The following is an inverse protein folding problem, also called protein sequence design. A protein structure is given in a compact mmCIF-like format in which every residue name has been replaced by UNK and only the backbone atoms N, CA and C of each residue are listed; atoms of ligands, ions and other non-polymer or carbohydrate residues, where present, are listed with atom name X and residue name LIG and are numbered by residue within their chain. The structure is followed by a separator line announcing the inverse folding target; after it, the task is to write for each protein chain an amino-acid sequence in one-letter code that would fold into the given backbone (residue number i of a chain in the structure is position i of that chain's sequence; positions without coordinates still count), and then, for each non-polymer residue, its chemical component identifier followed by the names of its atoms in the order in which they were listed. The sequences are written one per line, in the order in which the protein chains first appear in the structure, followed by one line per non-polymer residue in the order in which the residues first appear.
data_IF_072186093145
#
_entry.id   IF_072186093145
#
_cell.length_a   1.000
_cell.length_b   1.000
_cell.length_c   1.000
_cell.angle_alpha   90.00
_cell.angle_beta   90.00
_cell.angle_gamma   90.00
#
_symmetry.space_group_name_H-M   'P 1'
#
loop_
_entity.id
_entity.type
_entity.pdbx_description
1 polymer ?
#
# COMPACT_ATOMS: atom_id res chain seq x y z
N UNK A 1 12.93 -16.93 3.06
CA UNK A 1 12.78 -15.47 2.33
C UNK A 1 13.60 -14.61 2.60
N UNK A 2 14.08 -14.42 0.98
CA UNK A 2 15.09 -13.45 0.45
C UNK A 2 14.95 -12.00 1.48
N UNK A 3 16.38 -11.98 1.98
CA UNK A 3 16.29 -10.71 2.84
C UNK A 3 16.02 -9.34 1.85
N UNK A 4 16.12 -9.12 0.39
CA UNK A 4 16.30 -8.28 -0.79
C UNK A 4 14.22 -8.35 -1.16
N UNK A 5 13.54 -9.20 -0.62
CA UNK A 5 12.06 -9.06 -1.20
C UNK A 5 11.41 -8.41 0.33
N UNK A 6 11.88 -8.44 1.64
CA UNK A 6 11.32 -7.51 2.61
C UNK A 6 11.85 -6.69 2.56
N UNK A 7 13.38 -5.96 1.75
CA UNK A 7 13.33 -4.48 1.76
C UNK A 7 12.36 -4.00 0.54
N UNK A 8 12.82 -4.75 -0.47
CA UNK A 8 11.66 -3.74 -1.51
C UNK A 8 9.89 -3.96 -1.21
N UNK A 9 9.43 -4.55 -0.38
CA UNK A 9 8.27 -4.56 0.26
C UNK A 9 8.26 -3.54 0.95
N UNK A 10 9.17 -3.42 2.08
CA UNK A 10 9.34 -1.77 3.13
C UNK A 10 9.40 -0.98 1.69
N UNK A 11 9.96 -0.74 1.35
CA UNK A 11 10.65 0.63 0.40
C UNK A 11 9.03 0.89 -0.49
N UNK A 12 8.33 -0.12 -1.07
CA UNK A 12 7.03 0.05 -1.53
C UNK A 12 6.12 0.58 -0.71
N UNK A 13 5.75 -0.19 0.47
CA UNK A 13 4.79 0.48 1.72
C UNK A 13 5.48 1.90 2.06
N UNK A 14 6.47 2.34 2.25
CA UNK A 14 6.97 3.19 2.26
C UNK A 14 6.20 4.62 1.04
N UNK A 15 6.92 4.64 -0.46
CA UNK A 15 6.41 5.37 -1.02
C UNK A 15 5.09 5.07 -1.20
N UNK A 16 4.19 4.33 -0.98
CA UNK A 16 2.87 4.34 -1.15
C UNK A 16 2.04 5.05 -0.10
N UNK A 17 2.82 4.90 1.04
CA UNK A 17 1.70 5.37 1.93
C UNK A 17 2.31 7.02 1.81
N UNK A 18 3.54 7.10 1.52
CA UNK A 18 3.77 8.98 1.14
C UNK A 18 2.68 9.23 -0.14
N UNK A 19 2.64 8.68 -1.36
CA UNK A 19 1.57 9.29 -2.39
C UNK A 19 0.17 9.82 -2.17
N UNK A 20 0.01 8.64 -1.17
CA UNK A 20 -1.81 8.41 -1.21
C UNK A 20 -1.91 9.42 0.03
N UNK A 21 -1.04 10.52 0.84
CA UNK A 21 -1.21 11.42 1.68
C UNK A 21 -1.24 12.51 1.10
N UNK A 22 0.03 12.73 0.12
CA UNK A 22 0.57 13.73 -0.74
C UNK A 22 -0.03 14.10 -1.98
N UNK A 23 -0.14 13.23 -2.66
CA UNK A 23 -0.76 13.26 -4.10
C UNK A 23 -2.88 12.85 -4.51
N UNK A 24 -3.03 12.12 -2.88
CA UNK A 24 -4.49 11.92 -3.15
C UNK A 24 -5.42 12.29 -2.62
N UNK A 25 -6.14 13.73 -3.19
CA UNK A 25 -6.77 14.39 -2.99
C UNK A 25 -8.04 14.03 -3.13
N UNK A 26 -8.34 12.91 -2.77
CA UNK A 26 -9.77 12.17 -2.77
C UNK A 26 -10.37 12.30 -1.10
N UNK A 27 -11.55 12.98 -1.06
CA UNK A 27 -12.13 13.05 0.15
C UNK A 27 -13.00 11.89 0.52
N UNK A 28 -12.76 10.45 -0.33
CA UNK A 28 -13.54 9.42 -0.02
C UNK A 28 -11.93 8.37 1.09
N UNK A 29 -10.85 8.89 0.67
CA UNK A 29 -9.65 8.17 1.02
C UNK A 29 -8.80 8.55 1.89
N UNK A 30 -9.44 9.80 2.53
CA UNK A 30 -9.29 10.09 3.66
C UNK A 30 -8.72 9.79 5.05
N UNK A 31 -8.74 8.43 5.27
CA UNK A 31 -7.86 7.67 6.52
C UNK A 31 -7.85 6.34 5.91
N UNK A 32 -6.87 6.08 4.60
CA UNK A 32 -6.45 5.44 4.05
C UNK A 32 -5.43 4.74 4.93
N UNK A 33 -5.04 3.53 5.37
CA UNK A 33 -3.69 3.36 6.35
C UNK A 33 -3.24 1.77 5.32
N UNK A 34 -2.22 1.83 4.93
CA UNK A 34 -1.51 0.48 4.53
C UNK A 34 -1.51 -0.77 5.32
N UNK A 35 -2.03 -1.79 5.46
CA UNK A 35 -1.90 -2.96 6.39
C UNK A 35 -1.17 -4.00 6.03
N UNK A 36 -0.54 -3.83 4.33
CA UNK A 36 0.24 -4.81 4.03
C UNK A 36 0.86 -4.48 2.76
N UNK A 37 1.90 -5.25 2.44
CA UNK A 37 2.82 -5.39 0.98
C UNK A 37 3.06 -6.69 0.55
N UNK A 38 2.82 -7.02 -0.18
CA UNK A 38 3.07 -8.41 -0.68
C UNK A 38 3.32 -8.40 -2.19
N UNK A 39 5.23 -8.43 -2.12
CA UNK A 39 5.67 -8.25 -3.37
C UNK A 39 5.46 -9.85 -4.00
N UNK A 40 5.62 -9.87 -5.72
CA UNK A 40 5.85 -11.54 -6.12
C UNK A 40 7.35 -11.57 -6.53
N UNK A 41 7.55 -13.21 -6.31
CA UNK A 41 9.22 -13.25 -6.29
C UNK A 41 9.74 -12.62 -7.47
N UNK A 42 8.90 -12.48 -8.44
CA UNK A 42 9.34 -11.99 -10.08
C UNK A 42 9.46 -10.68 -9.50
N UNK A 43 9.04 -10.02 -8.67
CA UNK A 43 9.35 -8.52 -8.50
C UNK A 43 9.02 -7.65 -9.51
N UNK A 44 7.86 -7.89 -10.40
CA UNK A 44 6.95 -7.48 -11.52
C UNK A 44 5.65 -6.74 -10.56
N UNK A 45 4.79 -7.86 -10.11
CA UNK A 45 4.13 -7.13 -9.50
C UNK A 45 3.66 -7.16 -8.12
N UNK A 46 3.29 -6.70 -7.33
CA UNK A 46 2.99 -5.98 -5.87
C UNK A 46 1.23 -6.01 -5.54
N UNK A 47 1.16 -6.54 -4.69
CA UNK A 47 -0.18 -6.48 -3.90
C UNK A 47 0.23 -5.44 -2.52
N UNK A 48 -1.17 -4.44 -2.66
CA UNK A 48 -1.00 -3.49 -1.37
C UNK A 48 -2.36 -4.30 -1.13
N UNK A 49 -2.21 -4.16 0.51
CA UNK A 49 -3.64 -4.33 1.57
C UNK A 49 -3.57 -3.13 2.03
N UNK A 50 -4.69 -1.91 1.83
CA UNK A 50 -4.92 -1.34 2.35
C UNK A 50 -6.16 -1.36 3.24
N UNK A 51 -6.53 -0.80 4.48
CA UNK A 51 -7.69 -0.47 4.97
C UNK A 51 -8.47 0.66 5.42
N UNK A 52 -8.95 1.17 4.96
CA UNK A 52 -9.65 2.64 4.85
C UNK A 52 -10.98 2.41 6.20
N UNK A 53 -10.80 3.46 7.21
CA UNK A 53 -11.52 4.03 8.53
C UNK A 53 -12.69 4.61 7.63
N UNK A 54 -13.63 3.96 6.69
CA UNK A 54 -14.50 4.90 5.80
C UNK A 54 -15.14 4.27 5.11
N UNK A 55 -16.45 4.16 5.17
CA UNK A 55 -17.06 3.07 4.59
C UNK A 55 -16.95 1.99 3.45
N UNK A 56 -17.98 1.33 3.73
CA UNK A 56 -18.15 -0.12 3.43
C UNK A 56 -18.88 -0.41 1.95
N UNK A 57 -18.39 0.77 0.93
CA UNK A 57 -19.08 1.35 -0.13
C UNK A 57 -18.50 1.41 -1.45
N UNK A 58 -17.26 0.59 -1.62
CA UNK A 58 -16.33 0.24 -2.32
C UNK A 58 -15.74 -1.02 -2.47
N UNK A 59 -16.44 -2.15 -2.05
CA UNK A 59 -15.85 -2.88 -2.33
C UNK A 59 -16.81 -3.77 -3.83
#
# INVERSE_FOLDING_TARGET
MSRRLLKAAEAIREVVSLAIVTEMRDPRIKNVTVVGVEVMPDMKSAKVHVSIMGSEKEQ
#
